data_IF_907064442971
#
_entry.id   IF_907064442971
#
_cell.length_a   1.000
_cell.length_b   1.000
_cell.length_c   1.000
_cell.angle_alpha   90.00
_cell.angle_beta   90.00
_cell.angle_gamma   90.00
#
_symmetry.space_group_name_H-M   'P 1'
#
loop_
_entity.id
_entity.type
_entity.pdbx_description
1 polymer ?
#
# COMPACT_ATOMS: atom_id res chain seq x y z
N UNK A 1 7.75 16.58 -17.58
CA UNK A 1 7.27 15.03 -17.00
C UNK A 1 6.62 14.99 -15.97
N UNK A 2 5.23 14.90 -16.36
CA UNK A 2 4.02 14.53 -15.47
C UNK A 2 4.38 14.30 -14.12
N UNK A 3 4.18 14.33 -13.03
CA UNK A 3 4.05 13.71 -12.10
C UNK A 3 2.63 13.10 -11.95
N UNK A 4 3.35 11.75 -11.29
CA UNK A 4 2.05 10.82 -11.47
C UNK A 4 1.29 10.88 -9.83
N UNK A 5 -0.02 12.00 -10.42
CA UNK A 5 -0.85 12.86 -9.31
C UNK A 5 -1.81 11.20 -9.05
N UNK A 6 -1.71 10.68 -7.82
CA UNK A 6 -2.76 10.32 -7.15
C UNK A 6 -4.55 10.52 -7.57
N UNK A 7 -5.04 9.87 -8.58
CA UNK A 7 -6.10 10.76 -9.13
C UNK A 7 -7.48 10.70 -7.98
N UNK A 8 -7.51 11.53 -7.37
CA UNK A 8 -8.64 11.30 -6.22
C UNK A 8 -10.33 10.86 -6.73
N UNK A 9 -10.51 11.44 -8.12
CA UNK A 9 -11.90 10.75 -8.80
C UNK A 9 -11.91 9.37 -9.21
N UNK A 10 -10.92 9.20 -9.54
CA UNK A 10 -10.69 7.31 -9.94
C UNK A 10 -10.46 6.55 -8.74
N UNK A 11 -10.09 6.98 -7.83
CA UNK A 11 -10.02 6.24 -6.99
C UNK A 11 -11.47 6.36 -5.97
N UNK A 12 -12.57 7.50 -5.88
CA UNK A 12 -13.80 7.34 -5.39
C UNK A 12 -14.40 6.71 -6.29
N UNK A 13 -14.64 7.15 -7.50
CA UNK A 13 -15.26 6.22 -8.65
C UNK A 13 -15.09 4.39 -8.70
N UNK A 14 -13.88 4.17 -8.46
CA UNK A 14 -13.32 2.50 -8.24
C UNK A 14 -13.82 2.23 -6.38
N UNK A 15 -13.65 3.06 -5.38
CA UNK A 15 -14.40 2.65 -3.93
C UNK A 15 -15.54 2.54 -4.26
N UNK A 16 -16.49 3.70 -4.59
CA UNK A 16 -18.59 3.29 -4.69
C UNK A 16 -18.72 2.07 -5.38
N UNK A 17 -17.87 1.29 -6.16
CA UNK A 17 -18.68 0.24 -6.97
C UNK A 17 -18.56 -1.19 -5.66
N UNK A 18 -17.54 -1.09 -4.67
CA UNK A 18 -17.69 -1.78 -3.65
C UNK A 18 -18.56 -1.07 -2.45
N UNK A 19 -19.64 -1.90 -1.93
CA UNK A 19 -19.83 -3.06 -1.21
C UNK A 19 -20.31 -4.32 -2.23
N UNK A 20 -20.83 -3.61 -3.35
CA UNK A 20 -21.54 -4.52 -4.29
C UNK A 20 -21.10 -5.75 -4.68
N UNK A 21 -21.82 -6.65 -3.83
CA UNK A 21 -21.76 -8.12 -4.18
C UNK A 21 -21.31 -9.05 -5.24
N UNK A 22 -20.09 -9.82 -5.03
CA UNK A 22 -19.86 -10.90 -6.23
C UNK A 22 -18.30 -10.66 -6.76
N UNK A 23 -17.93 -9.67 -6.28
CA UNK A 23 -16.33 -9.75 -5.66
C UNK A 23 -15.54 -11.24 -5.00
N UNK A 24 -14.39 -11.82 -5.31
CA UNK A 24 -13.50 -13.19 -4.84
C UNK A 24 -12.02 -12.66 -4.57
N UNK A 25 -11.97 -11.52 -4.78
CA UNK A 25 -10.84 -10.84 -4.45
C UNK A 25 -10.61 -9.37 -4.76
N UNK A 26 -9.85 -8.40 -3.43
CA UNK A 26 -9.83 -6.97 -3.57
C UNK A 26 -8.05 -7.28 -3.75
N UNK A 27 -7.89 -5.98 -5.01
CA UNK A 27 -6.35 -5.39 -4.76
C UNK A 27 -6.26 -4.17 -4.34
N UNK A 28 -5.35 -3.62 -3.55
CA UNK A 28 -5.09 -2.29 -3.73
C UNK A 28 -3.74 -1.88 -3.24
N UNK A 29 -3.30 -0.99 -4.58
CA UNK A 29 -1.76 -0.64 -4.50
C UNK A 29 -2.18 0.93 -4.08
N UNK A 30 -1.01 1.40 -3.43
CA UNK A 30 -0.59 2.55 -2.88
C UNK A 30 1.08 2.91 -2.66
N UNK A 31 1.75 2.66 -3.74
CA UNK A 31 3.40 2.65 -3.83
C UNK A 31 3.86 4.14 -4.11
N UNK A 32 3.21 5.07 -4.68
CA UNK A 32 3.29 6.25 -4.95
C UNK A 32 3.98 7.04 -3.61
N UNK A 33 4.87 7.93 -3.72
CA UNK A 33 4.60 8.95 -2.48
C UNK A 33 3.75 10.31 -2.51
N UNK A 34 3.14 10.05 -3.49
CA UNK A 34 1.58 10.97 -3.65
C UNK A 34 0.62 11.07 -2.39
N UNK A 35 1.11 9.62 -2.20
CA UNK A 35 -0.10 9.22 -1.03
C UNK A 35 0.45 9.66 -0.05
N UNK A 36 1.76 9.90 0.50
CA UNK A 36 2.50 10.79 1.82
C UNK A 36 1.82 12.16 2.00
N UNK A 37 1.43 13.01 0.87
CA UNK A 37 0.95 14.48 0.63
C UNK A 37 -0.32 14.44 1.70
N UNK A 38 -0.02 15.82 2.89
CA UNK A 38 -1.18 16.48 3.18
C UNK A 38 -2.53 15.77 2.73
N UNK A 39 -2.77 16.52 1.76
CA UNK A 39 -3.54 16.56 0.32
C UNK A 39 -4.77 15.22 0.43
N UNK A 40 -3.57 14.08 0.41
CA UNK A 40 -4.62 12.64 0.37
C UNK A 40 -4.68 11.90 1.55
N UNK A 41 -4.57 12.52 2.81
CA UNK A 41 -5.04 12.23 4.03
C UNK A 41 -6.27 11.45 4.47
N UNK A 42 -7.70 12.40 3.62
CA UNK A 42 -8.66 12.05 4.02
C UNK A 42 -9.17 10.81 2.78
N UNK A 43 -8.53 10.60 1.51
CA UNK A 43 -8.49 9.33 0.48
C UNK A 43 -7.36 8.17 1.61
N UNK A 44 -6.47 8.25 2.17
CA UNK A 44 -6.07 7.29 2.92
C UNK A 44 -6.79 6.48 3.77
N UNK A 45 -7.61 7.79 4.22
CA UNK A 45 -8.58 7.14 5.44
C UNK A 45 -9.74 6.61 5.30
N UNK A 46 -10.19 7.38 3.82
CA UNK A 46 -11.42 6.54 3.36
C UNK A 46 -10.74 4.85 3.02
N UNK A 47 -9.80 4.70 2.29
CA UNK A 47 -9.15 3.83 1.86
C UNK A 47 -8.99 2.65 2.99
N UNK A 48 -8.47 3.10 4.20
CA UNK A 48 -8.36 2.19 5.68
C UNK A 48 -10.25 1.72 5.84
N UNK A 49 -10.84 2.02 5.92
CA UNK A 49 -12.07 2.14 6.35
C UNK A 49 -12.77 1.01 5.32
N UNK A 50 -12.93 1.47 4.00
CA UNK A 50 -13.42 0.53 2.83
C UNK A 50 -12.38 -0.99 2.97
N UNK A 51 -11.26 -1.14 3.45
CA UNK A 51 -10.67 -2.09 3.51
C UNK A 51 -10.89 -2.79 5.16
N UNK A 52 -11.35 -1.99 6.06
CA UNK A 52 -11.97 -2.77 7.28
C UNK A 52 -13.48 -3.46 7.12
N UNK A 53 -14.39 -2.55 6.77
CA UNK A 53 -15.32 -2.68 6.35
C UNK A 53 -15.71 -4.15 5.08
N UNK A 54 -14.69 -4.03 4.24
CA UNK A 54 -14.73 -5.19 3.58
C UNK A 54 -14.34 -6.55 4.70
N UNK A 55 -13.22 -6.31 5.34
CA UNK A 55 -12.58 -7.67 6.46
C UNK A 55 -13.92 -7.54 7.06
N UNK A 56 -14.76 -7.37 7.50
CA UNK A 56 -16.18 -7.47 8.51
C UNK A 56 -17.03 -7.79 8.16
N UNK A 57 -17.55 -7.46 6.91
CA UNK A 57 -18.55 -7.85 5.74
C UNK A 57 -18.01 -9.09 5.09
N UNK A 58 -17.12 -9.78 4.58
CA UNK A 58 -16.64 -10.76 3.95
C UNK A 58 -15.10 -10.96 4.55
N UNK A 59 -15.65 -11.86 5.60
CA UNK A 59 -14.08 -12.36 6.40
C UNK A 59 -13.49 -13.13 5.83
N UNK A 60 -13.60 -13.95 4.78
CA UNK A 60 -12.88 -14.72 3.85
C UNK A 60 -12.49 -14.08 2.17
N UNK A 61 -13.03 -12.84 2.68
CA UNK A 61 -12.58 -12.00 1.33
C UNK A 61 -11.06 -12.10 1.08
N UNK A 62 -10.35 -12.49 0.04
CA UNK A 62 -8.58 -12.39 0.17
C UNK A 62 -8.44 -10.97 -0.47
N UNK A 63 -7.56 -10.37 0.45
CA UNK A 63 -7.57 -8.61 -0.01
C UNK A 63 -6.04 -8.47 0.11
N UNK A 64 -5.30 -8.07 -0.89
CA UNK A 64 -4.14 -7.63 -0.94
C UNK A 64 -3.91 -6.55 -0.69
N UNK A 65 -3.07 -5.89 -0.02
CA UNK A 65 -2.53 -4.23 -0.14
C UNK A 65 -1.36 -3.99 -0.22
N UNK A 66 -1.06 -3.08 -1.15
CA UNK A 66 0.44 -2.99 -1.51
C UNK A 66 0.77 -1.56 -1.50
N UNK A 67 1.57 -1.27 0.01
CA UNK A 67 1.96 -0.07 0.25
C UNK A 67 3.22 0.01 -0.43
N UNK A 68 4.30 1.40 -0.16
CA UNK A 68 5.69 1.75 -0.42
C UNK A 68 7.01 1.22 0.74
N UNK A 69 7.96 0.38 1.17
CA UNK A 69 8.33 -0.01 1.58
C UNK A 69 9.24 1.03 1.90
N UNK A 70 9.78 1.77 1.45
CA UNK A 70 10.49 2.99 2.33
C UNK A 70 10.53 4.17 0.83
N UNK A 71 11.17 5.25 1.49
CA UNK A 71 10.67 6.86 0.64
C UNK A 71 12.09 6.43 -0.21
N UNK A 72 11.83 6.20 -1.65
CA UNK A 72 12.94 6.83 -2.87
C UNK A 72 13.56 7.64 -2.64
N UNK A 73 14.68 7.93 -2.01
CA UNK A 73 15.38 9.17 -1.63
C UNK A 73 16.16 9.77 -2.56
N UNK A 74 16.41 8.91 -4.05
CA UNK A 74 16.89 9.85 -5.46
C UNK A 74 15.98 10.51 -5.84
N UNK A 75 15.72 11.71 -5.65
CA UNK A 75 15.15 13.25 -6.07
C UNK A 75 13.86 12.96 -6.36
N UNK A 76 12.96 12.66 -5.33
CA UNK A 76 11.53 12.63 -5.01
C UNK A 76 10.84 13.50 -4.28
N UNK A 77 11.72 14.07 -3.74
CA UNK A 77 10.89 14.79 -2.09
C UNK A 77 11.92 16.05 -2.67
N UNK A 78 10.93 16.91 -2.44
CA UNK A 78 11.78 18.64 -2.51
C UNK A 78 12.47 18.63 -1.10
N UNK A 79 13.81 19.57 -1.51
CA UNK A 79 14.22 20.17 0.03
C UNK A 79 14.07 20.71 0.87
N UNK A 80 14.04 19.92 2.06
CA UNK A 80 13.20 19.72 3.41
C UNK A 80 11.84 19.28 3.24
N UNK A 81 11.62 18.62 3.07
CA UNK A 81 9.69 18.07 2.66
C UNK A 81 10.35 16.46 3.30
N UNK A 82 11.42 15.37 2.87
CA UNK A 82 11.89 14.27 3.48
C UNK A 82 11.38 14.02 4.67
N UNK A 83 11.58 14.71 6.36
CA UNK A 83 11.33 14.79 7.23
C UNK A 83 9.84 14.32 7.09
N UNK A 84 9.20 15.04 6.72
CA UNK A 84 7.53 15.54 7.13
C UNK A 84 6.77 13.87 6.13
N UNK A 85 7.62 13.79 4.86
CA UNK A 85 7.16 12.27 4.74
C UNK A 85 7.48 10.87 5.27
N UNK A 86 8.54 10.78 5.67
CA UNK A 86 9.06 9.95 6.35
C UNK A 86 8.01 10.02 7.96
N UNK A 87 7.81 11.30 8.20
CA UNK A 87 6.76 10.82 9.75
C UNK A 87 5.51 10.48 9.04
N UNK A 88 5.01 11.21 7.81
CA UNK A 88 3.63 10.23 7.16
C UNK A 88 3.37 9.15 7.38
N UNK A 89 4.89 8.35 6.58
CA UNK A 89 5.29 7.06 6.32
C UNK A 89 5.21 6.26 7.68
N UNK A 90 6.19 5.95 8.43
CA UNK A 90 6.14 5.92 9.32
C UNK A 90 5.32 5.74 10.34
N UNK A 91 4.03 6.78 10.30
CA UNK A 91 2.51 6.97 11.09
C UNK A 91 1.30 6.09 10.43
N UNK A 92 1.75 5.68 9.04
CA UNK A 92 0.62 5.11 8.35
C UNK A 92 1.44 3.75 8.20
N UNK A 93 2.24 3.41 8.30
CA UNK A 93 2.99 1.85 8.38
C UNK A 93 2.23 1.45 9.50
N UNK A 94 2.77 2.57 11.19
CA UNK A 94 2.55 1.98 12.12
C UNK A 94 0.77 1.43 12.05
N UNK A 95 -0.19 2.12 11.93
CA UNK A 95 -1.76 2.16 11.73
C UNK A 95 -2.26 0.94 10.98
N UNK A 96 -1.20 0.86 9.70
CA UNK A 96 -1.65 -0.70 9.06
C UNK A 96 -1.10 -1.54 10.02
N UNK A 97 0.01 -1.65 10.52
CA UNK A 97 0.74 -2.53 11.19
C UNK A 97 -0.55 -3.22 12.58
N UNK A 98 -0.88 -2.21 13.22
CA UNK A 98 -1.99 -2.33 13.94
C UNK A 98 -2.83 -2.61 13.80
N UNK A 99 -3.74 -1.98 12.79
CA UNK A 99 -4.55 -2.76 12.12
C UNK A 99 -4.65 -4.18 11.60
N UNK A 100 -3.79 -4.35 11.33
CA UNK A 100 -3.48 -5.93 10.74
C UNK A 100 -3.44 -6.90 12.24
N UNK A 101 -3.28 -6.77 13.32
CA UNK A 101 -3.10 -7.21 13.96
C UNK A 101 -4.05 -7.66 14.92
N UNK A 102 -5.07 -5.98 15.03
CA UNK A 102 -6.24 -6.30 16.00
C UNK A 102 -7.62 -6.93 15.00
N UNK A 103 -7.79 -6.67 13.61
CA UNK A 103 -8.35 -7.66 12.72
C UNK A 103 -8.53 -9.07 12.56
N UNK A 104 -6.80 -9.63 12.95
CA UNK A 104 -6.77 -10.95 12.83
C UNK A 104 -7.40 -11.48 11.65
N UNK A 105 -7.29 -10.70 10.73
CA UNK A 105 -8.00 -11.35 9.29
C UNK A 105 -7.23 -12.09 8.68
N UNK A 106 -7.64 -13.71 8.26
CA UNK A 106 -6.43 -14.04 7.97
C UNK A 106 -6.30 -14.20 6.22
N UNK A 107 -7.22 -13.47 5.64
CA UNK A 107 -7.59 -13.08 4.07
C UNK A 107 -7.13 -11.69 4.01
N UNK A 108 -6.68 -10.71 4.77
CA UNK A 108 -5.96 -9.68 4.70
C UNK A 108 -4.20 -10.01 4.66
N UNK A 109 -3.77 -9.37 3.57
CA UNK A 109 -2.17 -8.95 2.97
C UNK A 109 -1.94 -7.75 3.13
N UNK A 110 -0.96 -7.59 3.62
CA UNK A 110 -0.28 -6.24 3.42
C UNK A 110 1.12 -6.84 3.24
N UNK A 111 1.36 -6.07 1.99
CA UNK A 111 3.07 -6.19 1.44
C UNK A 111 3.40 -4.37 1.36
N UNK A 112 4.85 -4.54 1.50
CA UNK A 112 5.60 -3.53 1.13
C UNK A 112 6.42 -3.48 -0.01
N UNK A 113 6.20 -2.62 -1.09
CA UNK A 113 6.63 -2.84 -2.25
C UNK A 113 8.38 -2.08 -1.97
N UNK A 114 9.52 -2.90 -2.39
CA UNK A 114 11.04 -2.66 -2.27
C UNK A 114 10.93 -1.55 -3.99
N UNK A 115 10.90 -0.55 -3.21
CA UNK A 115 11.75 0.51 -4.80
C UNK A 115 13.20 0.66 -4.50
N UNK A 116 13.83 0.05 -5.97
CA UNK A 116 15.85 -0.45 -5.63
C UNK A 116 15.84 1.15 -5.35
N UNK A 117 17.00 1.70 -4.87
CA UNK A 117 17.37 2.59 -4.50
C UNK A 117 17.94 3.07 -5.87
N UNK A 118 18.18 2.15 -7.31
CA UNK A 118 18.00 3.51 -8.55
C UNK A 118 17.28 3.98 -9.07
N UNK A 119 16.19 3.74 -8.49
CA UNK A 119 14.85 3.89 -8.99
C UNK A 119 14.28 5.17 -8.76
N UNK A 120 13.42 5.97 -9.21
CA UNK A 120 12.74 7.36 -8.10
C UNK A 120 11.45 6.80 -7.95
N UNK A 121 10.57 5.60 -8.81
CA UNK A 121 9.42 5.12 -8.25
C UNK A 121 9.25 3.79 -8.18
N UNK A 122 8.43 3.30 -7.68
CA UNK A 122 7.63 1.58 -8.23
C UNK A 122 7.81 1.86 -9.85
N UNK A 123 7.69 0.66 -9.99
CA UNK A 123 7.34 -0.15 -12.03
C UNK A 123 5.74 -0.11 -11.37
N UNK A 124 4.99 -0.18 -10.62
CA UNK A 124 3.58 -0.16 -10.80
C UNK A 124 2.78 0.91 -10.39
N UNK A 125 1.94 1.14 -10.97
CA UNK A 125 0.92 2.41 -10.58
C UNK A 125 -0.10 2.06 -9.54
N UNK A 126 -0.37 3.39 -9.20
CA UNK A 126 -1.53 2.83 -8.08
C UNK A 126 -2.89 2.90 -8.22
N UNK A 127 -3.22 1.48 -7.90
CA UNK A 127 -4.86 1.55 -8.72
C UNK A 127 -5.50 0.69 -7.24
N UNK A 128 -6.92 0.16 -7.18
CA UNK A 128 -7.87 -0.58 -6.93
C UNK A 128 -8.27 -1.42 -8.02
N UNK A 129 -8.39 -2.77 -7.61
CA UNK A 129 -9.16 -3.76 -8.69
C UNK A 129 -9.44 -4.87 -7.86
N UNK A 130 -10.81 -5.47 -8.82
CA UNK A 130 -11.37 -6.02 -7.94
C UNK A 130 -11.63 -7.59 -8.84
N UNK A 131 -11.25 -8.82 -8.56
CA UNK A 131 -11.44 -9.95 -9.27
C UNK A 131 -13.28 -10.33 -8.97
N UNK A 132 -14.32 -10.81 -9.89
CA UNK A 132 -15.36 -11.19 -9.92
C UNK A 132 -15.46 -12.76 -10.96
N UNK A 133 -15.82 -13.53 -10.64
CA UNK A 133 -15.68 -15.14 -11.13
C UNK A 133 -13.88 -15.45 -11.69
N UNK A 134 -13.16 -14.98 -11.00
CA UNK A 134 -12.06 -15.59 -11.76
C UNK A 134 -11.42 -14.32 -12.71
N UNK A 135 -11.86 -12.98 -12.72
CA UNK A 135 -11.62 -12.39 -14.13
C UNK A 135 -11.31 -11.12 -13.31
N UNK A 136 -10.49 -10.49 -13.69
CA UNK A 136 -9.96 -8.92 -13.45
C UNK A 136 -10.85 -7.63 -13.78
N UNK A 137 -11.28 -6.49 -13.23
CA UNK A 137 -11.77 -5.61 -13.89
C UNK A 137 -11.06 -5.18 -15.29
N UNK A 138 -9.48 -5.04 -14.25
CA UNK A 138 -8.86 -3.80 -15.32
C UNK A 138 -7.41 -4.84 -15.32
N UNK A 139 -7.73 -6.45 -16.07
CA UNK A 139 -6.89 -7.82 -15.97
C UNK A 139 -5.40 -7.32 -16.30
N UNK A 140 -4.90 -5.82 -17.59
CA UNK A 140 -3.42 -5.37 -17.85
C UNK A 140 -2.64 -5.05 -16.85
N UNK A 141 -3.39 -3.55 -16.03
CA UNK A 141 -2.85 -3.11 -15.01
C UNK A 141 -2.14 -4.11 -14.07
N UNK A 142 -3.49 -5.05 -13.74
CA UNK A 142 -3.29 -6.04 -12.61
C UNK A 142 -2.34 -7.16 -12.63
N UNK A 143 -2.32 -7.21 -14.15
CA UNK A 143 -0.79 -8.36 -14.16
C UNK A 143 0.07 -8.31 -13.22
N UNK A 144 1.05 -7.14 -13.54
CA UNK A 144 2.29 -6.05 -12.91
C UNK A 144 2.52 -6.89 -11.74
N UNK A 145 1.33 -6.04 -11.40
CA UNK A 145 1.31 -6.66 -9.52
C UNK A 145 1.42 -7.93 -9.40
N UNK A 146 0.44 -9.02 -9.69
CA UNK A 146 -0.08 -10.21 -9.35
C UNK A 146 1.52 -11.27 -10.20
N UNK A 147 2.09 -10.57 -10.79
CA UNK A 147 3.84 -11.18 -10.83
C UNK A 147 4.29 -10.58 -10.02
N UNK A 148 4.53 -9.91 -9.52
CA UNK A 148 5.15 -9.51 -8.69
C UNK A 148 5.29 -9.81 -7.44
N UNK A 149 4.49 -10.12 -7.24
CA UNK A 149 3.33 -10.96 -5.49
C UNK A 149 3.58 -12.69 -5.47
N UNK A 150 3.31 -12.78 -6.57
CA UNK A 150 3.42 -14.54 -7.23
C UNK A 150 5.32 -14.87 -7.39
N UNK A 151 6.07 -13.85 -7.58
CA UNK A 151 7.49 -13.95 -7.38
C UNK A 151 8.01 -13.74 -5.89
N UNK A 152 7.47 -12.79 -5.25
CA UNK A 152 7.76 -12.40 -3.73
C UNK A 152 9.04 -11.80 -3.62
N UNK A 153 9.67 -11.38 -5.01
CA UNK A 153 10.95 -10.40 -5.27
C UNK A 153 10.38 -9.04 -5.11
N UNK A 154 11.35 -8.26 -4.24
CA UNK A 154 10.62 -6.93 -4.39
C UNK A 154 9.45 -6.53 -3.21
N UNK A 155 8.85 -7.57 -2.49
CA UNK A 155 8.27 -7.23 -1.54
C UNK A 155 8.35 -7.60 0.00
N UNK A 156 8.07 -7.29 1.46
CA UNK A 156 8.59 -7.89 2.00
C UNK A 156 6.61 -7.45 3.19
N UNK A 157 6.23 -8.69 3.42
CA UNK A 157 5.32 -8.76 4.52
C UNK A 157 5.59 -7.52 5.59
N UNK A 158 4.13 -6.88 5.47
CA UNK A 158 3.78 -6.13 6.72
C UNK A 158 3.55 -6.89 7.81
N UNK A 159 3.56 -6.74 9.40
CA UNK A 159 3.72 -7.38 10.58
C UNK A 159 3.52 -6.95 11.61
N UNK A 160 3.56 -7.40 12.64
CA UNK A 160 3.44 -7.52 14.09
C UNK A 160 4.55 -6.49 14.19
N UNK A 161 5.90 -7.60 13.94
CA UNK A 161 7.76 -6.75 14.19
C UNK A 161 7.52 -5.47 13.58
N UNK A 162 6.71 -4.64 12.58
CA UNK A 162 6.83 -3.41 12.05
C UNK A 162 6.45 -2.34 13.41
N UNK A 163 5.68 -2.88 13.93
CA UNK A 163 5.18 -2.55 15.63
C UNK A 163 6.35 -1.75 16.25
N UNK A 164 7.91 -2.61 16.37
CA UNK A 164 8.56 -2.00 17.09
C UNK A 164 9.36 -1.05 16.20
N UNK A 165 9.20 0.16 16.60
CA UNK A 165 9.79 1.20 15.60
C UNK A 165 11.58 1.82 16.10
N UNK A 166 11.43 0.97 17.56
CA UNK A 166 13.08 1.06 18.04
C UNK A 166 13.68 -0.67 18.19
N UNK A 167 13.33 -1.53 17.58
CA UNK A 167 13.34 -2.89 17.73
C UNK A 167 14.87 -2.82 16.88
N UNK A 168 15.61 -4.01 17.05
CA UNK A 168 17.27 -3.73 16.38
C UNK A 168 17.08 -4.49 14.87
N UNK A 169 15.88 -3.74 14.17
CA UNK A 169 16.34 -3.64 12.48
C UNK A 169 15.16 -2.49 12.29
N UNK A 170 15.22 -1.56 13.22
CA UNK A 170 14.34 -0.30 12.98
C UNK A 170 15.57 0.71 12.49
N UNK A 171 15.28 2.04 11.73
CA UNK A 171 15.83 2.85 11.41
C UNK A 171 17.43 3.57 11.98
N UNK A 172 16.92 3.13 13.20
CA UNK A 172 18.17 3.25 14.42
C UNK A 172 19.15 2.03 14.53
N UNK A 173 19.12 0.87 13.57
CA UNK A 173 19.93 -0.08 14.02
C UNK A 173 21.30 0.35 12.87
N UNK A 174 22.57 0.92 13.17
CA UNK A 174 23.36 1.12 12.62
C UNK A 174 23.85 -0.33 12.03
N UNK A 175 23.26 -1.37 11.44
CA UNK A 175 23.73 -2.21 10.19
C UNK A 175 23.30 -1.74 8.57
N UNK A 176 21.92 -0.96 8.83
CA UNK A 176 21.82 0.00 7.75
C UNK A 176 22.75 1.07 7.07
N UNK A 177 23.95 1.33 7.42
CA UNK A 177 24.64 2.00 7.45
C UNK A 177 26.49 1.93 6.65
N UNK A 178 25.88 0.20 7.26
CA UNK A 178 27.62 -0.50 6.49
C UNK A 178 27.80 -0.98 5.12
#
# INVERSE_FOLDING_TARGET
MTQSAVDIAAWQEAMSVLPRSGFDRLLVVQCSLEWLRPSHQALREDVDDLVFDCCNAAPDLPIDRVILHSLPTRQGAEEGDLARLNAVHSEWTYRLASTSMLLKNPALRIHRLIVDGEQRRAAVEDFLDLRRRGSWLWPDRTRAMIDLLATGRGTTPLTGYDLNLDGPFGDADPSVYI
#
